data_IF_061536816783
#
_entry.id   IF_061536816783
#
_cell.length_a   1.000
_cell.length_b   1.000
_cell.length_c   1.000
_cell.angle_alpha   90.00
_cell.angle_beta   90.00
_cell.angle_gamma   90.00
#
_symmetry.space_group_name_H-M   'P 1'
#
loop_
_entity.id
_entity.type
_entity.pdbx_description
1 polymer ?
#
# COMPACT_ATOMS: atom_id res chain seq x y z
N UNK A 1 -14.53 17.01 5.16
CA UNK A 1 -14.28 15.66 5.80
C UNK A 1 -15.33 14.29 5.18
N UNK A 2 -15.45 13.52 4.95
CA UNK A 2 -15.95 12.12 4.36
C UNK A 2 -15.80 10.75 4.70
N UNK A 3 -16.79 10.28 4.79
CA UNK A 3 -16.28 9.03 5.45
C UNK A 3 -16.96 8.01 4.52
N UNK A 4 -16.30 6.80 4.21
CA UNK A 4 -16.32 5.64 3.14
C UNK A 4 -16.45 4.90 4.07
N UNK A 5 -17.68 3.75 3.48
CA UNK A 5 -17.54 2.41 4.49
C UNK A 5 -17.03 1.44 3.13
N UNK A 6 -15.83 0.90 3.83
CA UNK A 6 -14.99 -0.25 2.99
C UNK A 6 -15.19 -1.46 3.43
N UNK A 7 -15.36 -2.88 2.73
CA UNK A 7 -15.60 -4.20 2.86
C UNK A 7 -14.50 -4.36 2.22
N UNK A 8 -13.46 -5.16 3.20
CA UNK A 8 -12.15 -5.49 3.01
C UNK A 8 -11.97 -7.09 3.32
N UNK A 9 -12.09 -8.32 2.39
CA UNK A 9 -11.72 -9.70 2.87
C UNK A 9 -13.24 -10.10 3.79
N UNK A 10 -13.92 -9.41 3.45
CA UNK A 10 -15.36 -9.79 4.07
C UNK A 10 -15.98 -8.84 5.53
N UNK A 11 -14.94 -7.76 5.63
CA UNK A 11 -15.27 -7.22 7.02
C UNK A 11 -15.50 -5.54 6.62
N UNK A 12 -16.34 -5.01 7.52
CA UNK A 12 -16.31 -3.90 7.36
C UNK A 12 -15.34 -2.67 8.01
N UNK A 13 -15.39 -1.87 7.42
CA UNK A 13 -13.87 -0.62 7.48
C UNK A 13 -14.89 0.82 7.50
N UNK A 14 -14.84 1.54 8.12
CA UNK A 14 -15.28 2.99 7.93
C UNK A 14 -14.19 3.65 8.24
N UNK A 15 -13.52 4.48 7.14
CA UNK A 15 -12.48 5.53 6.92
C UNK A 15 -12.89 6.61 6.13
N UNK A 16 -12.11 7.58 7.06
CA UNK A 16 -12.35 9.15 6.84
C UNK A 16 -11.12 9.88 5.50
N UNK A 17 -11.93 10.31 4.93
CA UNK A 17 -11.45 10.58 3.71
C UNK A 17 -11.60 12.63 3.84
N UNK A 18 -10.46 12.74 2.32
CA UNK A 18 -11.19 13.93 1.69
C UNK A 18 -12.38 13.86 1.07
N UNK A 19 -12.56 14.85 0.85
CA UNK A 19 -14.11 14.84 0.22
C UNK A 19 -13.46 14.98 -1.11
N UNK A 20 -14.33 14.04 -2.03
CA UNK A 20 -13.56 14.04 -3.75
C UNK A 20 -13.27 13.01 -3.78
N UNK A 21 -12.39 12.39 -2.69
CA UNK A 21 -11.24 11.30 -2.91
C UNK A 21 -11.63 9.87 -2.62
N UNK A 22 -13.18 10.10 -2.29
CA UNK A 22 -14.08 9.08 -1.48
C UNK A 22 -14.02 7.49 -3.09
N UNK A 23 -14.13 7.69 -4.26
CA UNK A 23 -13.92 6.95 -5.76
C UNK A 23 -12.38 6.59 -5.30
N UNK A 24 -11.44 6.86 -5.37
CA UNK A 24 -10.06 6.94 -5.59
C UNK A 24 -9.71 5.61 -3.93
N UNK A 25 -10.58 5.92 -3.10
CA UNK A 25 -10.28 5.10 -1.86
C UNK A 25 -11.13 3.68 -1.58
N UNK A 26 -12.58 3.77 -2.55
CA UNK A 26 -13.19 2.48 -3.06
C UNK A 26 -11.97 1.72 -4.18
N UNK A 27 -11.31 2.33 -4.61
CA UNK A 27 -10.94 1.99 -5.72
C UNK A 27 -9.49 1.02 -5.29
N UNK A 28 -8.71 1.54 -4.38
CA UNK A 28 -7.79 1.41 -3.33
C UNK A 28 -8.40 0.05 -2.62
N UNK A 29 -8.99 -0.08 -1.91
CA UNK A 29 -9.89 -0.66 -1.22
C UNK A 29 -10.31 -1.76 -1.79
N UNK A 30 -10.75 -1.96 -3.07
CA UNK A 30 -10.78 -3.13 -4.23
C UNK A 30 -9.50 -3.43 -4.37
N UNK A 31 -8.44 -3.23 -4.57
CA UNK A 31 -7.67 -3.83 -4.98
C UNK A 31 -6.69 -5.00 -3.43
N UNK A 32 -6.81 -4.32 -2.11
CA UNK A 32 -6.16 -4.56 -1.06
C UNK A 32 -7.39 -5.74 -0.92
N UNK A 33 -8.58 -6.04 -0.75
CA UNK A 33 -9.43 -6.92 -0.98
C UNK A 33 -8.95 -8.02 -1.49
N UNK A 34 -8.53 -7.85 -2.88
CA UNK A 34 -8.45 -9.07 -4.07
C UNK A 34 -6.97 -9.28 -3.37
N UNK A 35 -6.13 -8.54 -2.67
CA UNK A 35 -4.72 -8.80 -2.23
C UNK A 35 -5.14 -9.86 -1.31
N UNK A 36 -5.82 -9.14 -0.25
CA UNK A 36 -6.14 -10.10 0.91
C UNK A 36 -6.84 -11.62 0.88
N UNK A 37 -7.60 -11.90 -0.29
CA UNK A 37 -8.66 -13.24 -0.51
C UNK A 37 -7.43 -13.52 -1.09
N UNK A 38 -6.10 -13.25 -2.02
CA UNK A 38 -5.09 -13.93 -2.55
C UNK A 38 -3.91 -14.43 -2.10
N UNK A 39 -4.11 -14.02 -0.74
CA UNK A 39 -3.27 -14.07 0.67
C UNK A 39 -3.74 -15.24 1.21
N UNK A 40 -5.53 -15.31 1.52
CA UNK A 40 -5.86 -16.06 2.13
C UNK A 40 -6.14 -18.06 1.42
N UNK A 41 -5.80 -17.41 0.41
CA UNK A 41 -6.44 -18.48 -0.57
C UNK A 41 -4.93 -19.51 -0.71
N UNK A 42 -4.00 -18.60 -0.98
CA UNK A 42 -2.38 -19.39 -0.83
C UNK A 42 -1.72 -19.64 0.36
N UNK A 43 -1.86 -18.91 1.32
CA UNK A 43 -1.49 -19.15 2.67
C UNK A 43 -2.50 -20.31 3.84
N UNK A 44 -3.30 -19.91 3.68
CA UNK A 44 -4.42 -20.44 4.68
C UNK A 44 -5.06 -19.36 5.22
N UNK A 45 -5.58 -19.82 6.36
CA UNK A 45 -6.22 -18.92 7.53
C UNK A 45 -5.26 -18.45 8.21
N UNK A 46 -5.49 -17.04 8.58
CA UNK A 46 -4.74 -16.38 9.22
C UNK A 46 -5.13 -15.14 9.97
N UNK A 47 -4.74 -14.35 10.96
CA UNK A 47 -4.96 -12.93 11.60
C UNK A 47 -5.48 -11.83 10.53
N UNK A 48 -6.23 -11.46 11.29
CA UNK A 48 -7.08 -10.16 10.40
C UNK A 48 -5.47 -9.17 10.04
N UNK A 49 -4.54 -8.64 11.35
CA UNK A 49 -3.44 -8.36 11.06
C UNK A 49 -2.44 -8.67 9.82
N UNK A 50 -1.90 -10.13 10.06
CA UNK A 50 -1.22 -10.99 9.36
C UNK A 50 -2.06 -11.19 7.20
N UNK A 51 -2.86 -10.95 7.51
CA UNK A 51 -4.00 -10.94 6.28
C UNK A 51 -3.42 -9.61 5.62
N UNK A 52 -3.77 -8.21 5.88
CA UNK A 52 -3.44 -7.30 5.87
C UNK A 52 -1.97 -6.78 5.47
N UNK A 53 -1.19 -7.26 6.18
CA UNK A 53 -0.24 -7.38 5.98
C UNK A 53 0.76 -8.28 4.58
N UNK A 54 0.14 -9.31 4.40
CA UNK A 54 0.74 -10.18 3.15
C UNK A 54 -0.38 -9.20 2.04
N UNK A 55 -1.42 -9.19 2.10
CA UNK A 55 -2.14 -8.10 1.25
C UNK A 55 -0.92 -6.95 1.06
N UNK A 56 -0.40 -6.01 1.66
CA UNK A 56 0.64 -4.80 1.95
C UNK A 56 1.62 -5.22 0.78
N UNK A 57 1.98 -6.40 1.58
CA UNK A 57 3.41 -7.38 0.36
C UNK A 57 3.31 -7.34 -0.62
N UNK A 58 2.26 -7.88 -1.06
CA UNK A 58 1.37 -8.21 -2.46
C UNK A 58 1.42 -7.34 -3.59
N UNK A 59 0.67 -6.07 -3.03
CA UNK A 59 0.65 -5.02 -3.81
C UNK A 59 1.80 -4.41 -3.83
N UNK A 60 2.68 -3.89 -3.04
CA UNK A 60 3.85 -3.38 -2.72
C UNK A 60 4.90 -4.31 -4.11
N UNK A 61 4.96 -5.34 -3.88
CA UNK A 61 5.91 -6.40 -4.70
C UNK A 61 5.52 -6.19 -6.18
N UNK A 62 3.45 -6.08 -7.00
CA UNK A 62 3.22 -5.55 -7.75
C UNK A 62 4.16 -4.44 -8.08
N UNK A 63 4.17 -3.45 -7.49
CA UNK A 63 4.41 -1.35 -7.80
C UNK A 63 6.31 -1.78 -7.99
N UNK A 64 6.71 -2.87 -7.11
CA UNK A 64 8.27 -3.00 -7.84
C UNK A 64 8.40 -3.57 -8.89
N UNK A 65 7.58 -5.00 -9.26
CA UNK A 65 7.89 -5.46 -10.69
C UNK A 65 7.27 -4.39 -11.95
N UNK A 66 6.27 -3.35 -11.30
CA UNK A 66 5.70 -2.36 -12.39
C UNK A 66 7.40 -1.37 -12.78
N UNK A 67 7.87 -1.10 -11.89
CA UNK A 67 9.07 -0.28 -12.25
C UNK A 67 10.06 -0.67 -13.24
N UNK A 68 10.37 -0.19 -14.07
CA UNK A 68 11.39 -0.23 -15.08
C UNK A 68 12.42 -0.66 -13.87
N UNK A 69 13.28 -2.15 -14.12
CA UNK A 69 14.03 -2.22 -13.30
C UNK A 69 15.51 -1.17 -14.18
N UNK A 70 16.08 -0.52 -13.47
CA UNK A 70 17.39 0.14 -13.73
C UNK A 70 18.41 -0.28 -14.65
N UNK A 71 18.02 -1.48 -15.38
CA UNK A 71 19.02 -2.54 -15.75
C UNK A 71 20.16 -1.74 -16.37
N UNK A 72 19.53 -0.64 -17.28
CA UNK A 72 20.22 -0.01 -18.00
C UNK A 72 20.09 1.81 -17.74
N UNK A 73 21.47 2.20 -17.81
CA UNK A 73 21.71 3.88 -17.17
C UNK A 73 20.91 4.39 -18.72
N UNK A 74 19.21 4.11 -19.26
CA UNK A 74 18.83 4.97 -19.76
C UNK A 74 19.10 6.38 -18.85
N UNK A 75 19.00 7.71 -20.43
CA UNK A 75 18.93 8.90 -20.14
C UNK A 75 17.69 9.04 -18.59
N UNK A 76 18.07 8.94 -17.73
CA UNK A 76 16.83 9.01 -16.86
C UNK A 76 16.90 10.74 -17.01
N UNK A 77 15.49 10.45 -17.60
CA UNK A 77 14.61 12.30 -17.35
C UNK A 77 14.79 12.43 -15.75
N UNK A 78 15.79 13.60 -15.76
CA UNK A 78 15.91 13.78 -14.45
C UNK A 78 14.67 14.14 -13.35
N UNK A 79 13.61 14.55 -14.02
CA UNK A 79 12.25 14.72 -13.15
C UNK A 79 11.93 13.46 -12.64
N UNK A 80 11.73 11.89 -13.64
CA UNK A 80 11.40 10.57 -12.91
C UNK A 80 12.59 10.10 -11.87
N UNK A 81 13.71 10.44 -12.16
CA UNK A 81 14.53 10.01 -11.25
C UNK A 81 14.44 10.95 -9.90
N UNK A 82 14.09 12.38 -9.66
CA UNK A 82 13.92 12.77 -8.59
C UNK A 82 12.58 12.30 -7.72
N UNK A 83 11.32 12.25 -8.70
CA UNK A 83 10.31 11.43 -8.31
C UNK A 83 10.62 9.96 -7.41
N UNK A 84 10.98 9.13 -8.47
CA UNK A 84 11.55 8.24 -7.71
C UNK A 84 12.03 7.93 -6.51
N UNK A 85 12.75 9.45 -6.03
CA UNK A 85 13.85 9.36 -5.07
C UNK A 85 13.14 10.36 -3.77
N UNK A 86 12.29 10.84 -4.17
CA UNK A 86 11.66 11.33 -3.46
C UNK A 86 10.48 10.38 -2.73
N UNK A 87 9.73 9.43 -3.63
CA UNK A 87 8.92 8.07 -3.39
C UNK A 87 9.78 7.89 -2.17
N UNK A 88 10.99 6.81 -2.39
CA UNK A 88 12.01 6.13 -1.42
C UNK A 88 12.29 6.96 -0.12
N UNK A 89 12.50 8.03 0.01
CA UNK A 89 12.58 9.09 1.17
C UNK A 89 11.66 8.83 1.90
N UNK A 90 10.11 9.42 1.25
CA UNK A 90 8.90 9.47 2.11
C UNK A 90 8.53 7.83 2.79
N UNK A 91 8.91 6.92 2.10
CA UNK A 91 9.08 5.76 2.64
C UNK A 91 9.72 4.76 3.94
N UNK A 92 10.74 5.60 3.07
CA UNK A 92 11.90 5.36 4.78
C UNK A 92 11.56 6.40 5.79
N UNK A 93 11.12 7.58 5.69
CA UNK A 93 10.75 8.43 7.06
C UNK A 93 9.58 7.61 7.48
N UNK A 94 8.49 7.22 6.81
CA UNK A 94 7.40 6.67 7.64
C UNK A 94 7.79 5.63 7.88
N UNK A 95 8.63 4.79 7.33
CA UNK A 95 9.32 3.35 8.66
C UNK A 95 9.98 3.88 9.68
N UNK A 96 10.62 4.91 9.45
CA UNK A 96 11.45 5.23 11.11
C UNK A 96 10.41 5.53 11.84
N UNK A 97 9.48 6.20 11.09
CA UNK A 97 8.15 7.08 12.18
C UNK A 97 7.74 6.09 12.83
N UNK A 98 6.71 4.97 12.22
CA UNK A 98 6.66 3.83 12.49
C UNK A 98 7.08 3.12 13.82
N UNK A 99 9.16 2.86 13.09
CA UNK A 99 9.52 1.99 14.58
C UNK A 99 9.57 3.00 15.60
N UNK A 100 9.74 4.54 15.44
CA UNK A 100 9.87 5.05 16.65
C UNK A 100 8.41 4.83 17.38
N UNK A 101 7.41 5.16 16.70
CA UNK A 101 5.82 4.93 17.22
C UNK A 101 5.92 3.37 18.03
N UNK A 102 6.44 2.59 17.76
CA UNK A 102 6.75 0.86 18.49
C UNK A 102 7.45 0.91 19.13
N UNK A 103 8.51 1.81 19.65
CA UNK A 103 9.79 1.46 20.61
C UNK A 103 9.02 2.52 21.83
N UNK A 104 8.27 3.82 21.56
CA UNK A 104 8.05 4.46 22.59
C UNK A 104 6.35 3.85 23.03
N UNK A 105 6.09 2.88 23.19
CA UNK A 105 4.64 2.47 23.52
C UNK A 105 5.29 1.97 24.71
#
# INVERSE_FOLDING_TARGET
>A
MAEVDLTIAGRPYRVACRTGEEDNLRAAAALVDAKSREALAGLGTMSEARQLLFASLLLADQLVEQRPLPAEPAPADPLIAQSAKALADRLEALAIALESESQSA
#
